data_IF_289704262679
#
_entry.id   IF_289704262679
#
_cell.length_a   1.000
_cell.length_b   1.000
_cell.length_c   1.000
_cell.angle_alpha   90.00
_cell.angle_beta   90.00
_cell.angle_gamma   90.00
#
_symmetry.space_group_name_H-M   'P 1'
#
loop_
_entity.id
_entity.type
_entity.pdbx_description
1 polymer ?
#
# COMPACT_ATOMS: atom_id res chain seq x y z
N UNK A 1 3.51 -4.15 18.37
CA UNK A 1 3.63 -3.73 16.90
C UNK A 1 4.09 -3.49 16.62
N UNK A 2 5.67 -3.99 15.59
CA UNK A 2 6.54 -3.10 14.83
C UNK A 2 6.21 -1.93 14.15
N UNK A 3 7.28 -0.98 13.88
CA UNK A 3 6.45 -0.21 12.96
C UNK A 3 7.85 -0.31 11.74
N UNK A 4 7.60 -0.99 10.45
CA UNK A 4 8.55 -1.05 9.37
C UNK A 4 7.99 -0.16 8.17
N UNK A 5 9.58 0.87 8.46
CA UNK A 5 9.83 1.66 7.04
C UNK A 5 10.38 1.30 6.26
N UNK A 6 9.85 1.21 4.81
CA UNK A 6 10.16 0.91 3.76
C UNK A 6 10.81 1.39 2.99
N UNK A 7 11.47 2.67 3.07
CA UNK A 7 12.64 3.39 2.61
C UNK A 7 13.75 3.53 3.54
N UNK A 8 13.53 3.53 5.00
CA UNK A 8 14.87 3.50 5.62
C UNK A 8 15.06 2.52 6.92
N UNK A 9 15.42 1.28 5.99
CA UNK A 9 15.22 -0.21 6.51
C UNK A 9 16.43 0.20 7.92
N UNK A 10 17.06 0.92 8.04
CA UNK A 10 17.66 1.13 9.09
C UNK A 10 17.26 1.24 10.76
N UNK A 11 15.90 1.76 10.70
CA UNK A 11 14.98 2.67 11.48
C UNK A 11 14.26 1.39 11.56
N UNK A 12 13.89 0.14 10.97
CA UNK A 12 13.38 -1.00 11.40
C UNK A 12 14.10 -1.57 11.86
N UNK A 13 15.33 -1.67 11.70
CA UNK A 13 16.73 -2.56 12.10
C UNK A 13 16.75 -2.48 13.79
N UNK A 14 16.71 -0.59 13.66
CA UNK A 14 17.16 -0.17 15.17
C UNK A 14 15.49 -0.93 16.24
N UNK A 15 14.17 -0.71 15.52
CA UNK A 15 12.85 -1.39 16.31
C UNK A 15 13.24 -2.74 16.47
N UNK A 16 13.68 -3.75 15.47
CA UNK A 16 14.16 -4.92 15.78
C UNK A 16 14.98 -5.10 17.07
N UNK A 17 16.19 -4.36 16.63
CA UNK A 17 16.90 -4.50 18.02
C UNK A 17 16.16 -3.88 19.23
N UNK A 18 15.24 -2.71 19.11
CA UNK A 18 14.94 -2.50 21.19
C UNK A 18 13.81 -3.67 21.30
N UNK A 19 13.20 -4.22 20.53
CA UNK A 19 11.97 -5.18 20.72
C UNK A 19 12.55 -6.61 21.55
N UNK A 20 13.63 -6.88 20.54
CA UNK A 20 14.04 -8.45 20.41
C UNK A 20 15.96 -8.12 20.98
N UNK A 21 15.88 -7.78 21.87
CA UNK A 21 17.55 -7.10 22.59
C UNK A 21 17.93 -8.33 22.40
N UNK A 22 17.91 -9.31 22.19
CA UNK A 22 18.56 -10.58 22.47
C UNK A 22 18.78 -11.85 21.50
N UNK A 23 18.22 -10.97 20.47
CA UNK A 23 18.56 -11.37 18.73
C UNK A 23 20.31 -10.90 18.67
N UNK A 24 21.05 -11.67 17.69
CA UNK A 24 22.28 -10.94 17.37
C UNK A 24 22.53 -9.86 16.46
N UNK A 25 23.10 -8.54 16.53
CA UNK A 25 22.61 -8.07 15.59
C UNK A 25 22.49 -8.24 14.00
N UNK A 26 22.99 -9.28 13.59
CA UNK A 26 22.97 -9.96 11.97
C UNK A 26 21.25 -10.20 11.98
N UNK A 27 21.08 -11.61 13.33
CA UNK A 27 19.67 -12.08 12.77
C UNK A 27 18.22 -10.92 12.98
N UNK A 28 18.83 -10.23 13.84
CA UNK A 28 17.67 -8.88 13.76
C UNK A 28 17.53 -7.88 12.71
N UNK A 29 18.81 -8.15 11.71
CA UNK A 29 18.95 -7.27 10.55
C UNK A 29 18.52 -7.90 9.59
N UNK A 30 18.64 -9.08 9.40
CA UNK A 30 17.76 -10.23 8.83
C UNK A 30 16.37 -10.00 8.59
N UNK A 31 15.99 -10.21 9.77
CA UNK A 31 14.49 -9.85 10.25
C UNK A 31 14.18 -8.78 9.36
N UNK A 32 14.63 -7.41 10.00
CA UNK A 32 14.17 -6.21 9.66
C UNK A 32 14.31 -5.88 8.09
N UNK A 33 15.32 -6.55 7.26
CA UNK A 33 15.24 -6.65 5.75
C UNK A 33 14.23 -7.67 5.08
N UNK A 34 13.61 -9.00 6.11
CA UNK A 34 12.65 -9.84 5.41
C UNK A 34 11.61 -9.01 6.18
N UNK A 35 11.09 -7.99 6.80
CA UNK A 35 9.56 -7.23 6.77
C UNK A 35 9.80 -6.48 6.01
N UNK A 36 10.51 -5.46 5.32
CA UNK A 36 11.12 -4.34 4.74
C UNK A 36 10.39 -5.16 2.94
N UNK A 37 11.15 -6.15 2.86
CA UNK A 37 11.18 -7.03 1.54
C UNK A 37 9.18 -7.27 1.30
N UNK A 38 8.77 -8.11 2.48
CA UNK A 38 7.65 -8.33 2.72
C UNK A 38 6.25 -7.75 2.56
N UNK A 39 7.04 -6.09 3.01
CA UNK A 39 5.98 -5.05 3.00
C UNK A 39 6.61 -4.58 1.02
N UNK A 40 7.51 -4.53 0.38
CA UNK A 40 7.68 -4.28 -0.80
C UNK A 40 7.12 -4.22 -1.86
N UNK A 41 7.37 -6.16 -1.50
CA UNK A 41 6.46 -6.86 -2.59
C UNK A 41 5.19 -7.36 -2.59
N UNK A 42 4.61 -6.94 -1.82
CA UNK A 42 3.20 -7.22 -1.18
C UNK A 42 2.33 -7.15 -2.34
N UNK A 43 1.40 -8.44 -2.31
CA UNK A 43 0.22 -8.97 -3.23
C UNK A 43 -1.20 -8.08 -3.01
N UNK A 44 -1.54 -7.79 -4.02
CA UNK A 44 -3.13 -6.99 -3.62
C UNK A 44 -4.23 -7.57 -3.69
N UNK A 45 -5.22 -7.68 -2.03
CA UNK A 45 -5.69 -8.35 -2.50
C UNK A 45 -7.57 -7.69 -2.89
N UNK A 46 -7.54 -7.98 -3.95
CA UNK A 46 -9.44 -7.52 -4.49
C UNK A 46 -10.39 -8.71 -4.59
N UNK A 47 -11.63 -8.54 -3.64
CA UNK A 47 -12.72 -9.99 -3.87
C UNK A 47 -12.20 -10.65 -3.18
N UNK A 48 -11.73 -11.19 -2.29
CA UNK A 48 -10.85 -12.15 -1.19
C UNK A 48 -9.71 -12.75 -2.20
N UNK A 49 -9.14 -12.12 -3.30
CA UNK A 49 -8.80 -13.45 -4.45
C UNK A 49 -7.09 -12.23 -3.90
N UNK A 50 -5.95 -12.70 -4.22
CA UNK A 50 -4.34 -12.08 -3.76
C UNK A 50 -4.44 -12.30 -5.23
N UNK A 51 -3.15 -11.44 -5.77
CA UNK A 51 -2.75 -10.80 -7.00
C UNK A 51 -1.54 -10.66 -6.35
N UNK A 52 -0.30 -11.16 -7.35
CA UNK A 52 0.85 -10.75 -7.26
C UNK A 52 1.07 -9.46 -7.84
N UNK A 53 1.92 -8.69 -7.19
CA UNK A 53 1.86 -6.84 -7.69
C UNK A 53 3.03 -6.42 -7.79
N UNK A 54 3.74 -7.25 -8.68
CA UNK A 54 5.14 -6.39 -9.30
C UNK A 54 5.03 -6.50 -10.38
N UNK A 55 6.34 -5.91 -11.01
CA UNK A 55 5.96 -5.62 -12.39
C UNK A 55 6.12 -6.34 -13.29
N UNK A 56 6.63 -7.87 -12.88
CA UNK A 56 6.85 -8.31 -14.34
C UNK A 56 4.40 -9.53 -14.03
N UNK A 57 3.89 -9.15 -13.28
CA UNK A 57 2.94 -10.17 -12.96
C UNK A 57 1.67 -9.24 -12.09
N UNK A 58 1.50 -7.68 -12.71
CA UNK A 58 0.85 -7.30 -11.65
C UNK A 58 -0.94 -7.17 -13.02
N UNK A 59 -0.71 -7.53 -13.92
CA UNK A 59 -1.89 -7.21 -14.83
C UNK A 59 -3.15 -7.93 -14.21
N UNK A 60 -3.49 -9.29 -13.93
CA UNK A 60 -4.20 -9.79 -12.94
C UNK A 60 -5.01 -9.05 -11.95
N UNK A 61 -4.36 -8.25 -11.28
CA UNK A 61 -4.37 -7.69 -9.99
C UNK A 61 -5.34 -6.26 -10.93
N UNK A 62 -4.32 -5.69 -11.60
CA UNK A 62 -4.95 -4.03 -12.58
C UNK A 62 -6.07 -4.29 -13.01
N UNK A 63 -6.39 -5.80 -13.77
CA UNK A 63 -7.50 -6.12 -14.23
C UNK A 63 -8.71 -5.83 -12.80
N UNK A 64 -8.33 -6.78 -12.08
CA UNK A 64 -9.41 -6.74 -11.09
C UNK A 64 -9.82 -5.22 -10.11
N UNK A 65 -8.90 -4.22 -9.95
CA UNK A 65 -9.09 -3.30 -9.47
C UNK A 65 -10.21 -2.61 -10.78
N UNK A 66 -9.51 -2.75 -12.23
CA UNK A 66 -10.27 -1.87 -13.44
C UNK A 66 -11.43 -1.96 -13.54
N UNK A 67 -12.25 -3.14 -12.83
CA UNK A 67 -13.56 -2.90 -12.81
C UNK A 67 -14.00 -2.22 -11.84
N UNK A 68 -13.75 -2.40 -10.48
CA UNK A 68 -13.99 -1.49 -9.45
C UNK A 68 -13.91 0.03 -9.98
N UNK A 69 -13.04 0.34 -11.08
CA UNK A 69 -12.75 1.96 -11.24
C UNK A 69 -13.78 2.35 -12.50
N UNK A 70 -13.68 1.11 -13.39
CA UNK A 70 -15.38 1.54 -14.14
C UNK A 70 -16.73 1.36 -13.58
N UNK A 71 -16.93 0.80 -12.21
CA UNK A 71 -18.26 1.03 -11.88
C UNK A 71 -17.84 2.24 -11.44
N UNK A 72 -17.02 3.34 -10.48
CA UNK A 72 -16.69 4.32 -9.83
C UNK A 72 -17.47 5.55 -11.11
N UNK A 73 -16.83 5.22 -12.02
CA UNK A 73 -16.78 5.83 -13.33
C UNK A 73 -18.12 5.59 -13.47
N UNK A 74 -19.19 5.20 -13.78
CA UNK A 74 -20.04 4.54 -14.47
C UNK A 74 -21.22 5.52 -13.16
N UNK A 75 -20.96 5.27 -12.22
CA UNK A 75 -21.51 5.72 -11.11
C UNK A 75 -21.51 7.68 -10.85
N UNK A 76 -20.41 7.62 -11.38
CA UNK A 76 -19.99 9.38 -11.41
C UNK A 76 -20.84 9.61 -12.67
N UNK A 77 -20.88 9.38 -13.37
CA UNK A 77 -21.70 9.40 -14.39
C UNK A 77 -23.02 9.65 -14.52
N UNK A 78 -23.64 8.97 -13.73
CA UNK A 78 -25.09 8.99 -13.67
C UNK A 78 -25.66 9.86 -12.49
N UNK A 79 -24.98 9.93 -11.57
CA UNK A 79 -24.97 11.12 -10.59
C UNK A 79 -24.75 13.07 -11.38
N UNK A 80 -23.69 12.63 -12.53
CA UNK A 80 -23.66 14.31 -13.03
C UNK A 80 -24.37 14.01 -14.45
N UNK A 81 -25.30 12.94 -14.78
CA UNK A 81 -26.07 13.48 -15.79
C UNK A 81 -27.27 14.64 -15.52
N UNK A 82 -27.56 13.97 -14.38
CA UNK A 82 -28.55 15.15 -13.78
C UNK A 82 -28.18 16.32 -13.23
N UNK A 83 -26.86 16.98 -13.43
CA UNK A 83 -26.32 18.40 -13.34
C UNK A 83 -26.17 19.05 -14.60
N UNK A 84 -26.17 20.28 -14.74
CA UNK A 84 -25.79 20.77 -16.20
C UNK A 84 -25.26 21.93 -16.22
N UNK A 85 -23.65 21.07 -15.64
CA UNK A 85 -22.50 22.18 -15.56
C UNK A 85 -21.54 21.47 -16.62
N UNK A 86 -20.75 22.82 -16.98
CA UNK A 86 -19.72 22.78 -18.33
C UNK A 86 -18.32 22.14 -17.56
N UNK A 87 -17.84 21.26 -18.73
CA UNK A 87 -16.39 21.07 -18.57
C UNK A 87 -15.35 21.01 -17.61
N UNK A 88 -15.22 22.45 -17.86
CA UNK A 88 -14.25 23.36 -16.98
C UNK A 88 -15.03 23.43 -15.77
N UNK A 89 -16.07 23.29 -15.14
CA UNK A 89 -16.57 23.69 -14.26
C UNK A 89 -16.58 22.28 -13.04
N UNK A 90 -16.57 21.20 -13.59
CA UNK A 90 -16.37 19.98 -13.79
C UNK A 90 -14.94 19.65 -13.41
N UNK A 91 -13.68 20.33 -13.85
CA UNK A 91 -12.39 19.85 -13.58
C UNK A 91 -11.97 20.89 -12.19
N UNK A 92 -13.30 21.84 -12.26
CA UNK A 92 -12.34 23.05 -10.68
C UNK A 92 -12.80 22.26 -9.90
N UNK A 93 -13.98 21.74 -9.76
CA UNK A 93 -14.78 21.54 -8.41
C UNK A 93 -14.64 20.16 -7.90
N UNK A 94 -13.53 18.53 -8.86
CA UNK A 94 -13.19 17.90 -8.57
C UNK A 94 -12.49 17.65 -7.35
N UNK A 95 -12.80 17.06 -5.80
CA UNK A 95 -12.09 16.35 -5.31
C UNK A 95 -12.09 14.86 -5.79
N UNK A 96 -10.25 14.44 -5.84
CA UNK A 96 -10.31 12.90 -6.52
C UNK A 96 -10.79 12.15 -5.47
N UNK A 97 -11.45 10.96 -6.11
CA UNK A 97 -11.93 10.20 -5.79
C UNK A 97 -10.65 8.93 -5.19
N UNK A 98 -11.18 9.14 -3.52
CA UNK A 98 -10.13 8.22 -3.56
C UNK A 98 -10.04 6.79 -3.38
N UNK A 99 -9.75 5.76 -3.82
CA UNK A 99 -9.89 4.17 -4.44
C UNK A 99 -8.48 3.37 -3.28
N UNK A 100 -8.98 2.88 -2.30
CA UNK A 100 -8.69 2.43 -1.37
C UNK A 100 -7.81 0.40 -2.10
N UNK A 101 -6.63 0.65 -2.27
CA UNK A 101 -5.87 -0.80 -2.68
C UNK A 101 -5.54 -1.50 -1.58
N UNK A 102 -5.89 -2.42 -1.50
CA UNK A 102 -5.63 -3.76 0.01
C UNK A 102 -4.41 -4.31 -0.52
N UNK A 103 -3.50 -4.42 0.24
CA UNK A 103 -2.15 -5.19 0.55
C UNK A 103 -1.87 -6.37 1.44
N UNK A 104 -1.24 -7.31 1.08
CA UNK A 104 -1.00 -8.32 2.00
C UNK A 104 0.31 -8.80 2.05
N UNK A 105 1.14 -8.50 3.11
CA UNK A 105 2.84 -8.41 3.13
C UNK A 105 2.54 -10.08 2.38
N UNK A 106 4.00 -9.79 1.03
CA UNK A 106 4.38 -11.11 0.59
C UNK A 106 5.17 -12.34 1.60
N UNK A 107 4.65 -12.88 2.49
CA UNK A 107 5.30 -13.66 3.36
C UNK A 107 6.41 -14.58 2.56
N UNK A 108 6.06 -14.99 0.95
CA UNK A 108 7.13 -14.98 0.16
C UNK A 108 8.74 -14.40 -0.02
N UNK A 109 8.30 -13.64 -0.57
CA UNK A 109 9.40 -12.34 0.00
C UNK A 109 10.17 -12.44 1.08
N UNK A 110 9.88 -12.21 2.61
CA UNK A 110 10.30 -12.11 3.55
C UNK A 110 11.09 -12.95 3.94
N UNK A 111 10.65 -14.71 3.53
CA UNK A 111 11.47 -15.75 3.84
C UNK A 111 11.92 -15.67 2.96
N UNK A 112 12.59 -15.44 1.62
CA UNK A 112 13.59 -16.03 0.64
C UNK A 112 14.57 -15.30 0.83
N UNK A 113 14.78 -13.57 2.15
CA UNK A 113 15.71 -13.28 3.00
C UNK A 113 15.95 -14.27 3.67
N UNK A 114 15.24 -14.53 4.61
CA UNK A 114 15.72 -15.39 5.67
C UNK A 114 16.22 -17.05 5.54
N UNK A 115 16.08 -17.23 4.45
CA UNK A 115 16.47 -18.30 3.60
C UNK A 115 15.93 -19.53 4.31
N UNK A 116 17.17 -20.79 5.00
CA UNK A 116 16.24 -22.03 5.49
C UNK A 116 16.16 -22.16 6.91
N UNK A 117 16.54 -20.57 7.46
CA UNK A 117 16.57 -20.30 9.09
C UNK A 117 14.81 -20.51 9.57
N UNK A 118 15.03 -21.90 9.87
CA UNK A 118 13.46 -22.06 10.46
C UNK A 118 13.28 -21.32 11.51
N UNK A 119 14.20 -20.67 13.00
CA UNK A 119 14.09 -19.92 13.35
C UNK A 119 13.61 -18.46 13.41
N UNK A 120 14.40 -18.07 12.59
CA UNK A 120 14.12 -16.90 11.71
C UNK A 120 12.94 -16.54 11.20
N UNK A 121 12.59 -17.63 10.52
CA UNK A 121 11.05 -17.90 9.65
C UNK A 121 9.96 -17.80 10.66
N UNK A 122 9.87 -18.85 11.59
CA UNK A 122 9.04 -18.55 12.77
C UNK A 122 9.05 -17.47 13.47
N UNK A 123 9.70 -16.63 13.79
CA UNK A 123 10.20 -15.35 14.46
C UNK A 123 9.26 -14.49 13.62
N UNK A 124 9.60 -14.03 12.04
CA UNK A 124 8.68 -13.17 11.25
C UNK A 124 7.51 -13.36 10.85
N UNK A 125 7.32 -14.82 10.84
CA UNK A 125 5.83 -15.28 11.21
C UNK A 125 5.20 -14.95 11.95
N UNK A 126 5.76 -14.58 12.80
CA UNK A 126 4.94 -14.43 14.47
C UNK A 126 4.50 -12.74 14.21
N UNK A 127 6.04 -12.53 14.00
CA UNK A 127 5.76 -10.76 13.92
C UNK A 127 4.39 -10.08 12.95
N UNK A 128 4.36 -11.04 11.94
CA UNK A 128 3.32 -10.66 10.58
C UNK A 128 2.24 -11.17 11.46
N UNK A 129 1.81 -11.91 12.28
CA UNK A 129 0.82 -12.59 12.83
C UNK A 129 0.47 -11.78 13.68
N UNK A 130 1.16 -11.29 14.53
CA UNK A 130 0.92 -9.70 15.56
C UNK A 130 0.51 -8.17 14.56
N UNK A 131 0.65 -8.28 13.32
CA UNK A 131 0.65 -6.94 12.68
C UNK A 131 1.55 -5.81 12.73
N UNK A 132 1.71 -5.50 11.64
CA UNK A 132 3.12 -4.59 11.23
C UNK A 132 2.41 -3.17 10.88
N UNK A 133 2.74 -2.37 11.69
CA UNK A 133 2.64 -0.99 11.06
C UNK A 133 3.66 -0.38 10.12
N UNK A 134 3.28 -0.77 8.70
CA UNK A 134 3.91 -0.42 7.62
C UNK A 134 4.02 1.17 6.94
N UNK A 135 5.42 2.09 7.27
CA UNK A 135 5.31 3.38 6.90
C UNK A 135 5.94 3.20 5.34
N UNK A 136 5.13 4.59 4.64
CA UNK A 136 6.05 4.33 2.92
C UNK A 136 5.38 5.89 2.76
N UNK A 137 6.47 6.15 1.52
CA UNK A 137 6.08 7.21 0.90
C UNK A 137 5.42 7.22 -0.18
N UNK A 138 4.53 7.99 -1.47
CA UNK A 138 4.43 8.20 -2.34
C UNK A 138 5.31 7.78 -3.24
N UNK A 139 5.98 8.05 -3.18
CA UNK A 139 7.49 7.69 -4.00
C UNK A 139 8.31 6.51 -3.78
N UNK A 140 7.47 5.76 -3.21
CA UNK A 140 8.12 4.33 -3.06
C UNK A 140 8.62 3.52 -3.93
N UNK A 141 10.09 2.71 -4.01
CA UNK A 141 9.62 1.12 -5.21
C UNK A 141 9.05 0.23 -4.59
N UNK A 142 8.42 -0.49 -5.28
CA UNK A 142 7.50 -1.74 -5.11
C UNK A 142 6.24 -1.60 -5.46
N UNK A 143 5.25 -1.97 -5.11
CA UNK A 143 4.02 -1.84 -5.62
C UNK A 143 2.85 -0.44 -5.79
N UNK A 144 3.85 0.40 -5.06
CA UNK A 144 3.44 1.83 -5.37
C UNK A 144 3.88 2.26 -7.23
N UNK A 145 4.90 2.05 -7.22
CA UNK A 145 5.41 1.99 -8.47
C UNK A 145 4.44 1.82 -9.75
N UNK A 146 4.08 0.64 -8.98
CA UNK A 146 2.68 -0.12 -10.30
C UNK A 146 1.15 0.78 -10.60
N UNK A 147 1.07 1.38 -9.31
CA UNK A 147 -0.01 1.87 -9.00
C UNK A 147 -0.35 3.18 -9.51
N UNK A 148 0.75 4.26 -9.96
CA UNK A 148 0.76 5.14 -10.61
C UNK A 148 1.17 5.21 -12.10
N UNK A 149 1.80 4.07 -12.39
CA UNK A 149 1.83 3.43 -13.61
C UNK A 149 1.06 2.87 -14.68
N UNK A 150 0.04 1.98 -14.30
CA UNK A 150 -0.89 1.40 -14.40
C UNK A 150 -1.41 2.45 -15.44
N UNK A 151 -1.71 1.81 -16.49
CA UNK A 151 -2.22 3.49 -18.27
C UNK A 151 -4.01 2.80 -17.36
N UNK A 152 -4.44 3.45 -16.21
CA UNK A 152 -5.79 3.38 -15.84
C UNK A 152 -6.80 3.30 -17.02
N UNK A 153 -6.74 4.67 -17.62
CA UNK A 153 -7.31 5.22 -19.05
C UNK A 153 -7.40 3.65 -20.15
N UNK A 154 -6.33 2.96 -20.66
CA UNK A 154 -6.09 1.78 -21.17
C UNK A 154 -7.17 0.65 -20.62
N UNK A 155 -6.61 0.72 -18.97
CA UNK A 155 -7.68 -0.47 -18.38
C UNK A 155 -9.14 -0.55 -18.03
N UNK A 156 -9.65 1.06 -18.15
CA UNK A 156 -10.88 0.95 -18.18
C UNK A 156 -11.58 1.41 -19.60
N UNK A 157 -10.54 0.94 -20.67
CA UNK A 157 -11.17 1.43 -21.83
C UNK A 157 -11.94 2.37 -21.92
N UNK A 158 -11.17 3.78 -21.82
CA UNK A 158 -12.15 4.81 -21.77
C UNK A 158 -11.04 5.89 -20.83
N UNK A 159 -11.40 7.10 -21.10
CA UNK A 159 -11.33 8.61 -20.63
C UNK A 159 -11.80 8.56 -19.56
N UNK A 160 -10.76 8.40 -18.39
CA UNK A 160 -11.73 8.69 -17.00
C UNK A 160 -11.88 9.82 -17.10
N UNK A 161 -12.97 9.81 -16.29
CA UNK A 161 -13.95 11.16 -16.28
C UNK A 161 -14.00 12.38 -14.80
N UNK A 162 -12.67 11.42 -13.94
CA UNK A 162 -12.40 12.03 -13.15
C UNK A 162 -11.35 11.63 -12.05
N UNK A 163 -10.51 12.21 -11.42
CA UNK A 163 -9.14 12.15 -10.99
C UNK A 163 -9.28 11.19 -9.82
N UNK A 164 -8.91 9.95 -10.40
CA UNK A 164 -8.91 8.81 -9.17
C UNK A 164 -7.86 8.91 -8.45
N UNK A 165 -7.92 8.48 -7.36
CA UNK A 165 -6.39 8.91 -6.65
C UNK A 165 -5.98 7.35 -5.83
N UNK A 166 -5.23 6.76 -5.95
CA UNK A 166 -5.32 5.89 -5.47
C UNK A 166 -4.21 5.38 -3.92
N UNK A 167 -4.73 4.76 -3.29
CA UNK A 167 -3.86 4.52 -1.71
C UNK A 167 -3.84 3.42 -1.36
N UNK A 168 -2.75 2.76 -1.32
CA UNK A 168 -2.68 1.79 -0.45
C UNK A 168 -2.97 1.65 1.38
N UNK A 169 -3.34 0.29 1.40
CA UNK A 169 -3.73 -0.28 2.53
C UNK A 169 -3.69 -1.68 2.68
N UNK A 170 -2.83 -1.39 3.74
CA UNK A 170 -2.42 -2.91 4.20
C UNK A 170 -4.00 -3.43 5.00
N UNK A 171 -4.43 -4.46 4.69
CA UNK A 171 -5.01 -5.35 5.22
C UNK A 171 -4.48 -5.68 6.66
N UNK A 172 -6.08 -6.08 7.42
CA UNK A 172 -5.88 -6.05 9.16
C UNK A 172 -4.85 -7.59 9.04
N UNK A 173 -4.05 -7.86 10.16
CA UNK A 173 -3.58 -6.87 11.25
C UNK A 173 -2.75 -5.97 10.76
N UNK A 174 -2.38 -5.53 10.35
CA UNK A 174 -1.18 -4.77 9.13
C UNK A 174 -1.83 -3.20 9.21
N UNK A 175 -0.84 -2.23 9.31
CA UNK A 175 -1.32 -0.82 9.33
C UNK A 175 -0.58 -0.19 8.25
N UNK A 176 -1.20 0.81 7.60
CA UNK A 176 -0.80 1.50 6.70
C UNK A 176 -0.44 3.11 7.10
N UNK A 177 1.03 3.33 7.14
CA UNK A 177 1.12 4.90 7.21
C UNK A 177 1.88 5.93 5.73
N UNK A 178 1.52 6.59 5.24
CA UNK A 178 1.85 7.22 4.03
C UNK A 178 2.60 8.76 5.13
N UNK A 179 4.16 8.27 4.88
CA UNK A 179 4.91 9.57 5.53
C UNK A 179 4.79 11.17 4.23
N UNK A 180 4.90 11.88 5.01
CA UNK A 180 4.94 13.21 3.97
C UNK A 180 6.72 13.17 3.59
N UNK A 181 6.61 14.22 2.56
CA UNK A 181 7.90 14.55 2.34
C UNK A 181 8.99 15.16 3.80
N UNK A 182 10.03 14.05 3.62
CA UNK A 182 10.97 13.98 4.16
C UNK A 182 10.77 12.96 5.70
N UNK A 183 9.58 11.88 5.27
CA UNK A 183 9.35 11.11 6.06
C UNK A 183 9.07 11.21 7.90
N UNK A 184 8.28 12.04 7.55
CA UNK A 184 7.36 12.75 8.78
C UNK A 184 5.98 12.46 8.39
N UNK A 185 5.29 11.26 9.51
CA UNK A 185 4.06 10.71 9.56
C UNK A 185 3.10 12.23 9.16
N UNK A 186 2.52 12.27 8.07
CA UNK A 186 1.44 13.26 7.69
C UNK A 186 0.45 13.17 9.12
N UNK A 187 0.57 14.61 9.83
CA UNK A 187 -0.38 14.89 10.81
C UNK A 187 -1.86 14.65 10.54
N UNK A 188 -2.68 13.50 11.69
CA UNK A 188 -3.52 13.94 11.06
C UNK A 188 -4.33 15.44 11.15
N UNK A 189 -5.18 15.78 10.56
CA UNK A 189 -5.66 17.25 10.57
C UNK A 189 -6.99 17.09 12.21
N UNK A 190 -6.20 17.84 13.11
CA UNK A 190 -6.96 17.94 13.87
C UNK A 190 -8.43 18.75 13.98
N UNK A 191 -9.57 18.01 13.45
CA UNK A 191 -10.60 18.72 13.53
C UNK A 191 -10.78 19.31 14.62
N UNK A 192 -10.82 20.48 14.10
CA UNK A 192 -11.40 22.04 15.44
C UNK A 192 -12.86 21.49 15.69
N UNK A 193 -13.23 21.07 16.82
CA UNK A 193 -14.40 21.06 17.27
C UNK A 193 -15.07 22.42 17.52
N UNK A 194 -16.03 22.50 16.48
CA UNK A 194 -16.66 23.73 16.57
C UNK A 194 -16.93 24.01 17.90
N UNK A 195 -16.87 25.28 18.67
CA UNK A 195 -17.48 25.76 19.60
C UNK A 195 -18.44 26.90 19.55
#
# INVERSE_FOLDING_TARGET
MISCNLNKPESTFDQIRKEYSKLKPTEAALIATALVEAGRFADVEHDGVSHAWNPDHYESGAASIGREVSQINETIVQEEAGKKKTKAEREAEQEAVTLHVQFIPSVEAGEAILGGDKNLIKMFRGILEEGVEYLYTPTDIGWHWTLDRVNWATQSSGSLERNIAFKAQFAEPHVSIELGPGGKKKGAKKVKAKK
#
